data_IF_743117230277
#
_entry.id   IF_743117230277
#
_cell.length_a   1.000
_cell.length_b   1.000
_cell.length_c   1.000
_cell.angle_alpha   90.00
_cell.angle_beta   90.00
_cell.angle_gamma   90.00
#
_symmetry.space_group_name_H-M   'P 1'
#
loop_
_entity.id
_entity.type
_entity.pdbx_description
1 polymer ?
#
# COMPACT_ATOMS: atom_id res chain seq x y z
N UNK A 1 2.80 -4.36 18.59
CA UNK A 1 3.05 -4.71 17.39
C UNK A 1 4.39 -4.76 16.89
N UNK A 2 4.90 -5.44 16.36
CA UNK A 2 6.49 -5.39 16.09
C UNK A 2 6.30 -4.76 14.28
N UNK A 3 7.66 -3.96 14.41
CA UNK A 3 7.62 -3.06 13.12
C UNK A 3 8.13 -4.28 12.01
N UNK A 4 6.63 -4.79 10.83
CA UNK A 4 7.30 -5.29 9.89
C UNK A 4 7.64 -4.78 8.60
N UNK A 5 8.48 -5.25 7.37
CA UNK A 5 8.25 -5.13 5.99
C UNK A 5 7.23 -4.38 5.12
N UNK A 6 7.62 -3.59 5.00
CA UNK A 6 6.17 -3.43 3.56
C UNK A 6 5.78 -4.16 2.73
N UNK A 7 6.62 -5.22 2.43
CA UNK A 7 5.55 -6.73 1.85
C UNK A 7 5.00 -7.42 3.08
N UNK A 8 5.76 -7.62 4.27
CA UNK A 8 4.34 -8.11 4.75
C UNK A 8 3.50 -7.52 5.36
N UNK A 9 3.21 -6.12 5.16
CA UNK A 9 2.53 -5.10 6.17
C UNK A 9 0.90 -5.32 4.85
N UNK A 10 1.07 -5.33 3.66
CA UNK A 10 0.64 -5.50 2.41
C UNK A 10 -0.54 -6.38 2.49
N UNK A 11 0.52 -7.69 2.90
CA UNK A 11 -0.63 -9.38 2.59
C UNK A 11 -1.75 -9.60 3.28
N UNK A 12 -2.46 -8.83 4.28
CA UNK A 12 -3.41 -8.90 4.37
C UNK A 12 -4.38 -7.98 3.29
N UNK A 13 -4.15 -7.56 2.79
CA UNK A 13 -4.67 -6.43 1.26
C UNK A 13 -4.88 -7.11 -0.16
N UNK A 14 -3.55 -8.21 -0.09
CA UNK A 14 -3.97 -9.24 -1.64
C UNK A 14 -4.96 -9.12 -2.18
N UNK A 15 -5.89 -10.07 -1.06
CA UNK A 15 -7.10 -10.58 -1.21
C UNK A 15 -8.40 -9.42 -1.72
N UNK A 16 -7.73 -8.06 -1.45
CA UNK A 16 -8.91 -7.02 -1.71
C UNK A 16 -8.48 -6.37 -2.94
N UNK A 17 -6.86 -6.18 -3.12
CA UNK A 17 -5.96 -5.65 -3.99
C UNK A 17 -4.65 -6.72 -4.66
N UNK A 18 -4.69 -7.60 -5.44
CA UNK A 18 -3.95 -8.55 -5.74
C UNK A 18 -2.62 -7.81 -6.54
N UNK A 19 -2.80 -7.13 -7.29
CA UNK A 19 -1.02 -6.43 -7.48
C UNK A 19 -0.50 -5.57 -6.12
N UNK A 20 -1.11 -5.67 -5.58
CA UNK A 20 -0.22 -4.64 -4.41
C UNK A 20 1.23 -5.20 -3.99
N UNK A 21 1.50 -6.43 -3.97
CA UNK A 21 2.96 -6.71 -3.72
C UNK A 21 3.27 -6.71 -5.04
N UNK A 22 2.86 -6.73 -6.39
CA UNK A 22 4.22 -6.23 -7.47
C UNK A 22 4.26 -4.44 -7.22
N UNK A 23 3.55 -3.67 -7.02
CA UNK A 23 3.64 -2.25 -7.10
C UNK A 23 4.66 -1.91 -5.51
N UNK A 24 4.61 -3.05 -4.68
CA UNK A 24 5.70 -2.32 -3.30
C UNK A 24 7.19 -2.79 -4.15
N UNK A 25 7.25 -4.01 -5.09
CA UNK A 25 8.31 -3.95 -5.57
C UNK A 25 8.83 -2.69 -6.31
N UNK A 26 8.13 -2.11 -7.21
CA UNK A 26 7.91 -1.12 -7.34
C UNK A 26 8.84 -0.09 -7.07
N UNK A 27 7.39 0.23 -5.85
CA UNK A 27 7.54 1.47 -5.20
C UNK A 27 9.21 1.30 -4.43
N UNK A 28 9.62 0.28 -4.32
CA UNK A 28 10.76 -0.04 -3.24
C UNK A 28 12.22 0.30 -4.32
N UNK A 29 12.12 -0.08 -5.67
CA UNK A 29 13.25 0.29 -6.45
C UNK A 29 12.85 1.28 -6.50
N UNK A 30 12.26 2.37 -6.21
CA UNK A 30 12.05 3.70 -6.93
C UNK A 30 12.57 4.49 -5.66
N UNK A 31 12.44 3.96 -4.52
CA UNK A 31 12.63 4.67 -3.16
C UNK A 31 14.23 3.86 -2.49
N UNK A 32 15.36 3.52 -3.01
CA UNK A 32 16.99 2.84 -3.08
C UNK A 32 17.60 3.88 -2.13
N UNK A 33 16.96 5.01 -2.23
CA UNK A 33 18.03 6.19 -1.78
C UNK A 33 17.06 7.19 -1.34
N UNK A 34 16.71 6.87 -0.17
CA UNK A 34 15.54 7.48 0.31
C UNK A 34 15.94 9.12 1.09
N UNK A 35 14.99 9.84 1.14
CA UNK A 35 15.80 11.46 1.93
C UNK A 35 15.21 11.36 3.42
N UNK A 36 15.20 12.51 3.69
CA UNK A 36 14.46 12.51 4.87
C UNK A 36 14.61 12.24 6.10
N UNK A 37 16.11 11.20 6.04
CA UNK A 37 16.02 10.13 7.18
C UNK A 37 15.31 9.11 6.94
N UNK A 38 14.19 8.54 5.90
CA UNK A 38 13.39 7.73 6.04
C UNK A 38 14.09 6.59 5.54
N UNK A 39 13.74 5.26 6.05
CA UNK A 39 14.06 4.01 5.58
C UNK A 39 12.87 3.53 4.53
N UNK A 40 14.05 2.60 3.40
CA UNK A 40 13.45 2.13 2.19
C UNK A 40 11.89 2.01 2.18
N UNK A 41 12.05 1.33 3.37
CA UNK A 41 10.24 0.86 3.74
C UNK A 41 9.14 1.99 3.70
N UNK A 42 9.54 3.06 4.55
CA UNK A 42 8.70 4.06 5.36
C UNK A 42 8.40 5.20 3.66
N UNK A 43 9.48 5.64 2.75
CA UNK A 43 9.56 6.14 1.89
C UNK A 43 8.62 5.30 0.55
N UNK A 44 8.96 4.03 0.47
CA UNK A 44 7.97 3.19 -0.82
C UNK A 44 6.66 2.94 0.00
N UNK A 45 6.33 2.94 0.88
CA UNK A 45 5.01 3.43 1.67
C UNK A 45 4.37 4.12 1.20
N UNK A 46 4.98 5.36 0.98
CA UNK A 46 4.39 6.90 0.89
C UNK A 46 4.31 6.80 -1.07
N UNK A 47 5.39 6.11 -1.34
CA UNK A 47 5.40 6.11 -3.02
C UNK A 47 4.27 5.28 -2.86
N UNK A 48 3.84 4.03 -3.00
CA UNK A 48 2.84 3.37 -2.89
C UNK A 48 1.37 3.58 -2.85
N UNK A 49 1.64 4.94 -1.77
CA UNK A 49 -0.06 4.96 -1.49
C UNK A 49 0.22 6.26 -2.80
N UNK A 50 0.96 7.16 -3.21
CA UNK A 50 0.81 8.39 -4.00
C UNK A 50 0.60 7.94 -5.23
N UNK A 51 1.53 6.73 -5.81
CA UNK A 51 1.95 6.03 -7.12
C UNK A 51 0.42 5.52 -7.91
N UNK A 52 0.22 5.76 -9.40
CA UNK A 52 -0.94 5.56 -9.92
C UNK A 52 -0.19 4.03 -10.55
N UNK A 53 -1.64 3.65 -10.77
CA UNK A 53 -1.08 2.18 -11.63
C UNK A 53 -2.89 1.82 -12.79
N UNK A 54 -2.96 1.51 -13.85
CA UNK A 54 -4.03 0.88 -14.49
C UNK A 54 -4.81 -0.23 -13.89
N UNK A 55 -5.80 -0.07 -13.85
CA UNK A 55 -7.01 0.90 -13.96
C UNK A 55 -7.02 1.34 -12.53
N UNK A 56 -7.08 2.55 -13.04
CA UNK A 56 -7.01 3.69 -11.94
C UNK A 56 -7.70 3.25 -10.54
N UNK A 57 -8.93 2.72 -10.76
CA UNK A 57 -9.67 2.76 -9.21
C UNK A 57 -9.28 1.67 -8.63
N UNK A 58 -8.01 1.01 -9.03
CA UNK A 58 -7.34 -0.13 -8.34
C UNK A 58 -6.34 0.22 -7.36
N UNK A 59 -5.62 1.79 -7.77
CA UNK A 59 -4.77 2.40 -7.29
C UNK A 59 -4.94 1.84 -5.58
N UNK A 60 -3.78 2.32 -4.74
CA UNK A 60 -3.80 1.54 -3.45
C UNK A 60 -4.58 2.78 -2.67
N UNK A 61 -4.02 4.04 -2.84
CA UNK A 61 -4.94 5.53 -2.67
C UNK A 61 -6.88 5.62 -2.90
N UNK A 62 -7.16 4.90 -4.02
CA UNK A 62 -8.26 5.11 -4.28
C UNK A 62 -9.56 3.62 -3.71
N UNK A 63 -8.71 2.32 -4.11
CA UNK A 63 -9.28 1.16 -3.25
C UNK A 63 -9.65 1.43 -1.39
N UNK A 64 -8.14 1.89 -0.72
CA UNK A 64 -7.78 2.26 0.60
C UNK A 64 -9.22 3.77 0.64
N UNK A 65 -9.26 4.67 0.49
CA UNK A 65 -10.19 5.61 0.84
C UNK A 65 -11.75 5.20 0.37
N UNK A 66 -12.02 4.34 -0.94
CA UNK A 66 -13.32 4.26 -0.92
C UNK A 66 -13.72 3.12 0.48
N UNK A 67 -12.77 1.89 0.36
CA UNK A 67 -13.10 0.87 1.45
C UNK A 67 -13.58 2.05 2.69
N UNK A 68 -12.39 2.81 3.26
CA UNK A 68 -12.47 3.85 4.37
C UNK A 68 -13.74 4.02 4.62
N UNK A 69 -13.91 4.79 3.58
CA UNK A 69 -15.63 5.84 3.44
C UNK A 69 -16.97 4.91 3.60
N UNK A 70 -16.45 3.49 2.96
CA UNK A 70 -17.77 3.07 2.75
C UNK A 70 -18.90 2.60 3.93
N UNK A 71 -19.75 2.43 3.84
CA UNK A 71 -20.55 2.10 4.91
C UNK A 71 -20.62 0.61 6.11
N UNK A 72 -19.61 -0.02 5.03
CA UNK A 72 -19.20 -1.37 4.80
C UNK A 72 -17.98 -1.53 5.93
N UNK A 73 -17.06 -0.72 5.91
CA UNK A 73 -15.59 -0.61 6.88
C UNK A 73 -15.62 -1.46 7.78
N UNK A 74 -16.42 -1.87 8.71
CA UNK A 74 -16.49 -2.74 9.87
C UNK A 74 -17.22 -4.46 9.11
N UNK A 75 -17.29 -3.94 8.00
CA UNK A 75 -17.08 -5.97 7.31
C UNK A 75 -15.82 -5.88 6.53
N UNK A 76 -15.57 -5.02 5.79
CA UNK A 76 -14.40 -5.12 4.90
C UNK A 76 -13.23 -5.03 5.90
N UNK A 77 -12.99 -4.48 6.39
CA UNK A 77 -11.72 -4.39 7.70
C UNK A 77 -11.87 -5.05 8.81
N UNK A 78 -11.44 -6.63 9.03
CA UNK A 78 -11.53 -6.96 9.74
C UNK A 78 -10.05 -6.68 10.53
N UNK A 79 -9.71 -6.65 11.77
CA UNK A 79 -8.85 -6.78 12.64
C UNK A 79 -7.54 -8.05 12.43
#
# INVERSE_FOLDING_TARGET
MPLVSLEKAVEPLVPILPAVQSHVYVAKQLCKNPADGLTQDESASIMLYTMGWEPLHKCLYCVLNDTLRSREREQKLKP
#
